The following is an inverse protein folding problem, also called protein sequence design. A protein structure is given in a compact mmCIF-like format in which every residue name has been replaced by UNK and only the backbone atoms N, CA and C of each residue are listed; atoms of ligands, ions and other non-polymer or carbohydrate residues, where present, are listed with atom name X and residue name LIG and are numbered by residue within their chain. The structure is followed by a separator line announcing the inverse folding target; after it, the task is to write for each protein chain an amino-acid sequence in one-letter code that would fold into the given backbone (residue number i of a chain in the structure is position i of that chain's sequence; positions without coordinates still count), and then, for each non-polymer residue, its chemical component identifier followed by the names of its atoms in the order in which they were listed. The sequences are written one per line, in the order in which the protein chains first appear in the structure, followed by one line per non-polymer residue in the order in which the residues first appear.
data_IF_055561219240
#
_entry.id   IF_055561219240
#
_cell.length_a   1.000
_cell.length_b   1.000
_cell.length_c   1.000
_cell.angle_alpha   90.00
_cell.angle_beta   90.00
_cell.angle_gamma   90.00
#
_symmetry.space_group_name_H-M   'P 1'
#
loop_
_entity.id
_entity.type
_entity.pdbx_description
1 polymer ?
#
# COMPACT_ATOMS: atom_id res chain seq x y z
N UNK A 1 7.50 -29.76 -24.41
CA UNK A 1 7.78 -28.32 -24.69
C UNK A 1 7.29 -27.58 -23.28
N UNK A 2 8.51 -26.88 -22.83
CA UNK A 2 8.19 -26.48 -21.35
C UNK A 2 9.11 -25.44 -22.30
N UNK A 3 8.65 -24.16 -22.32
CA UNK A 3 9.08 -22.72 -22.93
C UNK A 3 7.93 -22.22 -23.12
N UNK A 4 7.97 -20.89 -21.98
CA UNK A 4 6.52 -19.82 -22.68
C UNK A 4 6.06 -18.84 -21.34
N UNK A 5 6.35 -19.33 -20.14
CA UNK A 5 6.28 -18.88 -19.28
C UNK A 5 6.86 -18.08 -18.18
N UNK A 6 8.47 -17.80 -18.70
CA UNK A 6 9.21 -17.54 -17.97
C UNK A 6 9.79 -16.12 -18.32
N UNK A 7 9.23 -15.25 -19.42
CA UNK A 7 9.54 -13.99 -19.48
C UNK A 7 8.76 -12.91 -18.97
N UNK A 8 7.81 -13.15 -18.51
CA UNK A 8 6.43 -12.42 -17.29
C UNK A 8 7.25 -12.53 -16.19
N UNK A 9 7.57 -13.81 -15.41
CA UNK A 9 7.97 -13.78 -14.55
C UNK A 9 9.22 -12.93 -13.70
N UNK A 10 9.65 -13.10 -15.27
CA UNK A 10 11.38 -12.15 -15.10
C UNK A 10 11.22 -10.76 -14.95
N UNK A 11 10.58 -10.03 -15.79
CA UNK A 11 10.13 -8.63 -15.69
C UNK A 11 9.52 -8.27 -13.98
N UNK A 12 8.62 -9.19 -13.39
CA UNK A 12 7.67 -8.98 -12.16
C UNK A 12 9.33 -9.24 -10.96
N UNK A 13 9.88 -10.35 -11.04
CA UNK A 13 10.73 -10.44 -10.33
C UNK A 13 11.78 -9.29 -10.63
N UNK A 14 12.42 -8.81 -11.74
CA UNK A 14 13.12 -7.82 -11.94
C UNK A 14 12.80 -6.42 -11.01
N UNK A 15 11.10 -6.31 -11.23
CA UNK A 15 10.70 -5.02 -10.38
C UNK A 15 10.62 -4.98 -8.78
N UNK A 16 10.41 -6.44 -8.24
CA UNK A 16 11.10 -6.65 -6.98
C UNK A 16 12.53 -6.42 -6.46
N UNK A 17 13.43 -7.21 -7.26
CA UNK A 17 14.48 -6.46 -7.24
C UNK A 17 15.02 -5.21 -7.57
N UNK A 18 14.14 -4.20 -8.14
CA UNK A 18 14.58 -3.08 -8.29
C UNK A 18 13.69 -1.95 -7.18
N UNK A 19 12.57 -2.58 -6.45
CA UNK A 19 12.24 -2.50 -5.25
C UNK A 19 12.25 -2.53 -4.39
N UNK A 20 12.76 -3.78 -4.24
CA UNK A 20 13.54 -4.37 -2.58
C UNK A 20 15.00 -3.98 -2.75
N UNK A 21 15.81 -3.39 -3.25
CA UNK A 21 17.33 -2.54 -3.24
C UNK A 21 17.14 -1.17 -2.81
N UNK A 22 17.76 -1.16 -1.45
CA UNK A 22 17.87 0.11 -0.36
C UNK A 22 19.45 -0.08 -0.36
N UNK A 23 20.09 -0.37 -1.07
CA UNK A 23 21.61 0.12 -0.22
C UNK A 23 22.51 0.32 -2.10
N UNK A 24 22.97 1.46 -2.41
CA UNK A 24 23.75 1.69 -3.18
C UNK A 24 23.94 3.06 -2.73
N UNK A 25 25.23 3.54 -2.04
CA UNK A 25 26.07 4.77 -1.71
C UNK A 25 27.24 5.30 -3.82
N UNK A 26 27.35 5.87 -4.00
CA UNK A 26 28.00 7.08 -3.55
C UNK A 26 28.02 7.81 -4.83
N UNK A 27 29.20 8.77 -4.54
CA UNK A 27 29.78 9.87 -5.35
C UNK A 27 29.43 11.28 -6.24
N UNK A 28 29.95 12.18 -5.67
CA UNK A 28 30.80 13.50 -6.10
C UNK A 28 29.39 14.65 -6.03
N UNK A 29 29.48 15.94 -5.91
CA UNK A 29 30.27 16.73 -5.49
C UNK A 29 29.93 17.81 -4.29
N UNK A 30 30.87 18.32 -3.71
CA UNK A 30 30.86 19.59 -2.22
C UNK A 30 30.76 20.83 -3.68
N UNK A 31 29.76 21.70 -3.29
CA UNK A 31 30.30 23.30 -3.05
C UNK A 31 28.42 24.31 -2.30
N UNK A 32 28.73 24.62 -1.67
CA UNK A 32 28.48 25.73 -1.02
C UNK A 32 27.35 25.63 0.50
N UNK A 33 27.79 25.81 1.52
CA UNK A 33 26.89 26.92 1.88
C UNK A 33 25.59 26.52 3.22
N UNK A 34 26.70 26.86 4.23
CA UNK A 34 26.13 26.38 5.99
C UNK A 34 24.38 27.21 6.17
N UNK A 35 23.70 26.81 6.96
CA UNK A 35 22.71 26.99 7.45
C UNK A 35 21.79 25.83 8.28
N UNK A 36 21.75 26.64 9.89
CA UNK A 36 21.01 25.53 10.71
C UNK A 36 19.60 25.49 10.85
N UNK A 37 19.37 24.22 11.61
CA UNK A 37 17.59 23.98 11.55
C UNK A 37 16.93 25.02 12.17
N UNK A 38 15.52 24.58 11.87
CA UNK A 38 14.72 25.28 12.66
C UNK A 38 13.03 24.04 13.14
N UNK A 39 12.61 24.08 14.06
CA UNK A 39 11.87 22.89 14.04
C UNK A 39 10.32 23.34 13.83
N UNK A 40 9.93 22.96 12.44
CA UNK A 40 8.33 23.09 11.76
C UNK A 40 7.47 21.61 12.04
N UNK A 41 6.30 21.63 12.68
CA UNK A 41 6.08 20.28 12.61
C UNK A 41 4.74 20.47 11.34
N UNK A 42 4.72 19.00 11.43
CA UNK A 42 4.13 18.31 9.78
C UNK A 42 3.12 19.01 9.98
N UNK A 43 1.81 19.19 9.13
CA UNK A 43 0.66 19.46 8.96
C UNK A 43 0.30 18.27 7.97
N UNK A 44 -0.60 17.35 7.99
CA UNK A 44 -1.14 16.37 7.32
C UNK A 44 -2.18 17.43 6.27
N UNK A 45 -2.07 17.40 5.13
CA UNK A 45 -3.02 17.75 4.19
C UNK A 45 -4.18 16.69 4.30
N UNK A 46 -5.39 17.08 5.15
CA UNK A 46 -6.92 16.43 5.03
C UNK A 46 -7.24 16.95 3.61
N UNK A 47 -8.61 16.30 3.47
CA UNK A 47 -9.35 16.58 2.31
C UNK A 47 -9.56 17.77 1.62
N UNK A 48 -9.80 18.01 0.48
CA UNK A 48 -9.75 19.37 -0.47
C UNK A 48 -11.34 19.49 -0.16
N UNK A 49 -11.92 20.38 -0.50
CA UNK A 49 -13.69 20.70 -0.22
C UNK A 49 -13.46 21.24 -1.84
N UNK A 50 -14.96 20.74 -2.41
CA UNK A 50 -15.47 20.84 -3.60
C UNK A 50 -16.54 21.87 -3.95
N UNK A 51 -16.37 22.77 -4.84
CA UNK A 51 -17.31 23.67 -5.56
C UNK A 51 -18.14 23.26 -6.14
N UNK A 52 -18.97 24.18 -5.60
CA UNK A 52 -20.37 23.82 -6.66
C UNK A 52 -20.97 23.79 -7.88
N UNK A 53 -22.14 23.49 -8.63
CA UNK A 53 -22.85 23.64 -9.58
C UNK A 53 -24.24 23.64 -9.67
N UNK A 54 -24.93 24.37 -10.64
CA UNK A 54 -26.63 24.87 -10.66
C UNK A 54 -27.31 23.81 -11.52
N UNK A 55 -28.49 23.96 -10.95
CA UNK A 55 -29.67 23.04 -11.31
C UNK A 55 -30.80 23.18 -13.01
N UNK A 56 -30.68 22.14 -13.03
CA UNK A 56 -32.06 21.37 -13.77
C UNK A 56 -33.09 20.89 -13.61
N UNK A 57 -34.05 20.40 -13.35
CA UNK A 57 -35.08 19.21 -12.82
C UNK A 57 -35.32 18.31 -14.29
N UNK A 58 -35.69 17.02 -14.36
CA UNK A 58 -36.78 16.08 -13.30
C UNK A 58 -36.37 14.92 -13.26
N UNK A 59 -36.72 14.28 -12.06
CA UNK A 59 -36.42 12.98 -11.43
C UNK A 59 -37.53 11.68 -11.86
N UNK A 60 -37.02 10.00 -11.47
CA UNK A 60 -37.55 9.44 -11.59
C UNK A 60 -36.13 8.03 -11.17
N UNK A 61 -36.45 7.70 -10.24
CA UNK A 61 -35.27 6.51 -9.89
C UNK A 61 -34.44 6.33 -10.29
N UNK A 62 -33.25 6.11 -9.19
CA UNK A 62 -31.68 5.73 -9.51
C UNK A 62 -31.76 4.35 -9.68
N UNK A 63 -31.72 4.62 -11.14
CA UNK A 63 -31.21 3.51 -11.62
C UNK A 63 -29.49 3.30 -12.07
N UNK A 64 -28.60 2.21 -11.84
CA UNK A 64 -28.04 2.56 -12.76
C UNK A 64 -27.44 2.30 -14.35
N UNK A 65 -27.35 3.32 -15.23
CA UNK A 65 -27.65 3.14 -16.70
C UNK A 65 -25.88 2.73 -17.00
N UNK A 66 -25.98 1.38 -17.40
CA UNK A 66 -24.36 1.27 -18.13
C UNK A 66 -24.41 1.96 -19.50
N UNK A 67 -23.14 2.47 -19.84
CA UNK A 67 -23.17 3.07 -20.75
C UNK A 67 -21.74 2.67 -21.06
N UNK A 68 -22.15 1.53 -22.53
CA UNK A 68 -21.11 0.92 -23.10
C UNK A 68 -20.13 2.09 -23.61
N UNK A 69 -19.15 2.69 -23.61
CA UNK A 69 -18.55 3.50 -24.37
C UNK A 69 -17.54 3.01 -25.57
N UNK A 70 -18.48 2.64 -26.81
CA UNK A 70 -17.40 2.42 -27.98
C UNK A 70 -16.90 3.94 -28.02
N UNK A 71 -15.45 4.09 -27.87
CA UNK A 71 -14.81 5.21 -28.27
C UNK A 71 -13.67 4.61 -29.38
N UNK A 72 -14.42 4.64 -30.13
CA UNK A 72 -13.84 4.37 -31.72
C UNK A 72 -12.38 5.50 -32.17
N UNK A 73 -11.23 4.85 -31.69
CA UNK A 73 -10.12 5.27 -32.16
C UNK A 73 -10.07 5.18 -33.28
N UNK A 74 -9.60 6.80 -33.93
CA UNK A 74 -9.43 7.30 -35.81
C UNK A 74 -8.58 6.11 -36.21
N UNK A 75 -9.01 5.56 -37.26
CA UNK A 75 -7.91 4.75 -38.27
C UNK A 75 -6.57 5.26 -38.15
N UNK A 76 -5.51 5.25 -37.95
CA UNK A 76 -4.32 5.15 -38.50
C UNK A 76 -3.60 4.17 -39.53
N UNK A 77 -4.06 4.08 -40.86
CA UNK A 77 -3.25 3.02 -41.46
C UNK A 77 -1.90 2.10 -41.54
N UNK A 78 -1.90 1.22 -41.34
CA UNK A 78 -0.75 0.06 -41.07
C UNK A 78 0.35 0.24 -42.32
N UNK A 79 1.70 1.35 -41.74
CA UNK A 79 2.93 0.90 -42.77
C UNK A 79 3.11 -0.76 -42.65
N UNK A 80 3.13 -1.86 -43.69
CA UNK A 80 4.00 -2.34 -44.42
C UNK A 80 3.73 -3.84 -44.09
N UNK A 81 3.16 -4.67 -44.99
CA UNK A 81 3.17 -5.93 -45.28
C UNK A 81 4.87 -6.94 -45.38
N UNK A 82 5.13 -7.77 -44.95
CA UNK A 82 5.27 -8.72 -45.79
C UNK A 82 5.31 -10.38 -44.60
N UNK A 83 4.42 -10.47 -44.95
CA UNK A 83 4.04 -11.97 -44.63
C UNK A 83 5.05 -13.06 -44.06
N UNK A 84 4.92 -13.89 -43.30
CA UNK A 84 5.19 -15.15 -42.94
C UNK A 84 4.30 -15.82 -42.20
N UNK A 85 3.15 -16.84 -42.37
CA UNK A 85 2.23 -17.57 -42.15
C UNK A 85 3.05 -18.63 -40.59
N UNK A 86 3.09 -18.17 -40.07
CA UNK A 86 2.56 -19.59 -38.48
C UNK A 86 1.49 -19.71 -38.23
N UNK A 87 0.67 -20.45 -38.75
CA UNK A 87 -0.76 -21.27 -38.41
C UNK A 87 -0.19 -21.51 -37.29
N UNK A 88 -1.33 -21.64 -35.76
CA UNK A 88 -1.21 -22.25 -35.41
C UNK A 88 -0.48 -21.69 -33.58
N UNK A 89 -1.13 -20.47 -32.85
CA UNK A 89 -0.75 -19.74 -31.61
C UNK A 89 -2.53 -19.60 -31.85
N UNK A 90 -2.99 -20.28 -30.63
CA UNK A 90 -4.22 -20.12 -30.31
C UNK A 90 -4.05 -18.86 -29.28
N UNK A 91 -4.84 -17.99 -29.58
CA UNK A 91 -4.95 -16.43 -28.86
C UNK A 91 -5.03 -16.86 -27.53
N UNK A 92 -4.44 -16.61 -26.77
CA UNK A 92 -4.83 -16.60 -25.19
C UNK A 92 -5.93 -15.24 -25.02
N UNK A 93 -6.91 -15.81 -24.30
CA UNK A 93 -8.05 -15.17 -24.33
C UNK A 93 -7.67 -14.32 -22.97
N UNK A 94 -6.93 -13.04 -23.33
CA UNK A 94 -7.14 -11.97 -22.26
C UNK A 94 -8.58 -11.61 -22.05
N UNK A 95 -9.67 -11.84 -21.03
CA UNK A 95 -10.56 -10.67 -21.04
C UNK A 95 -9.82 -9.90 -20.67
N UNK A 96 -10.20 -8.38 -21.15
CA UNK A 96 -9.80 -6.79 -21.19
C UNK A 96 -10.20 -6.67 -19.53
N UNK A 97 -8.75 -6.35 -18.89
CA UNK A 97 -9.55 -5.36 -17.75
C UNK A 97 -10.40 -4.20 -17.44
N UNK A 98 -11.15 -3.58 -18.79
CA UNK A 98 -11.91 -2.76 -18.94
C UNK A 98 -12.53 -3.05 -20.31
N UNK A 99 -13.87 -3.91 -20.17
CA UNK A 99 -15.14 -3.13 -20.53
C UNK A 99 -15.26 -1.82 -19.30
N UNK A 100 -14.60 -0.69 -19.88
CA UNK A 100 -15.00 0.59 -19.13
C UNK A 100 -16.43 0.81 -18.89
N UNK A 101 -16.90 0.30 -17.94
CA UNK A 101 -18.30 0.33 -17.57
C UNK A 101 -18.04 1.74 -16.23
N UNK A 102 -18.68 2.61 -17.08
CA UNK A 102 -19.13 4.04 -15.94
C UNK A 102 -20.58 3.16 -15.92
N UNK A 103 -21.00 4.12 -14.44
CA UNK A 103 -22.01 3.75 -13.92
C UNK A 103 -22.11 5.40 -13.68
N UNK A 104 -23.35 5.74 -13.76
CA UNK A 104 -24.14 6.94 -13.34
C UNK A 104 -25.24 6.52 -11.80
N UNK A 105 -24.24 7.47 -10.57
CA UNK A 105 -25.58 6.99 -9.60
C UNK A 105 -26.07 8.59 -8.86
N UNK A 106 -27.19 8.54 -9.05
CA UNK A 106 -28.31 9.45 -8.90
C UNK A 106 -28.05 9.68 -7.32
N UNK A 107 -27.53 10.65 -6.57
CA UNK A 107 -27.95 10.81 -4.91
C UNK A 107 -28.90 12.20 -4.42
N UNK A 108 -29.92 11.62 -3.72
CA UNK A 108 -31.09 12.83 -3.44
C UNK A 108 -30.39 13.37 -2.36
N UNK A 109 -29.86 14.95 -2.60
CA UNK A 109 -29.42 15.67 -1.23
C UNK A 109 -30.87 16.06 -0.81
N UNK A 110 -30.91 15.86 0.45
CA UNK A 110 -32.04 15.99 1.50
C UNK A 110 -31.64 17.28 2.41
N UNK A 111 -32.33 18.00 1.96
CA UNK A 111 -32.62 19.88 2.13
C UNK A 111 -33.18 20.19 1.57
N UNK A 112 -33.06 20.18 -0.34
CA UNK A 112 -33.53 20.87 -1.51
C UNK A 112 -34.69 19.50 -2.38
N UNK A 113 -34.09 18.88 -2.22
CA UNK A 113 -34.85 17.67 -3.21
C UNK A 113 -33.78 18.11 -4.79
N UNK A 114 -32.72 18.42 -4.27
CA UNK A 114 -31.72 18.76 -5.77
C UNK A 114 -30.99 17.45 -5.61
N UNK A 115 -30.94 16.35 -6.94
CA UNK A 115 -30.17 15.34 -7.65
C UNK A 115 -28.75 15.96 -7.80
N UNK A 116 -27.98 15.03 -7.22
CA UNK A 116 -26.60 15.06 -7.68
C UNK A 116 -26.36 13.95 -8.72
N UNK A 117 -25.80 13.96 -9.69
CA UNK A 117 -25.58 12.51 -10.37
C UNK A 117 -24.26 12.87 -10.40
N UNK A 118 -23.12 11.31 -9.68
CA UNK A 118 -21.91 11.37 -9.75
C UNK A 118 -21.67 10.01 -10.70
N UNK A 119 -20.56 10.63 -11.56
CA UNK A 119 -19.94 9.75 -12.51
C UNK A 119 -18.79 8.71 -11.63
N UNK A 120 -19.39 7.20 -11.88
CA UNK A 120 -18.47 5.93 -10.80
C UNK A 120 -17.58 5.10 -11.80
N UNK A 121 -16.75 4.16 -11.23
CA UNK A 121 -16.52 3.48 -11.87
C UNK A 121 -16.88 2.41 -11.66
N UNK A 122 -17.40 1.58 -12.24
CA UNK A 122 -17.33 -0.13 -12.33
C UNK A 122 -16.11 -0.83 -12.20
N UNK A 123 -16.10 -1.99 -11.85
CA UNK A 123 -15.58 -3.30 -12.02
C UNK A 123 -16.14 -3.72 -13.49
N UNK A 124 -15.17 -4.23 -14.01
CA UNK A 124 -15.32 -5.09 -15.30
C UNK A 124 -16.06 -6.49 -14.12
N UNK A 125 -16.58 -7.41 -15.39
CA UNK A 125 -17.47 -8.44 -14.67
C UNK A 125 -16.75 -9.75 -14.00
N UNK A 126 -15.78 -9.53 -14.63
CA UNK A 126 -14.44 -10.78 -14.05
C UNK A 126 -13.62 -9.87 -12.96
N UNK A 127 -13.87 -8.60 -12.42
CA UNK A 127 -13.75 -8.14 -10.89
C UNK A 127 -14.84 -7.48 -10.39
N UNK A 128 -14.20 -7.44 -8.64
CA UNK A 128 -14.78 -7.19 -7.82
C UNK A 128 -14.41 -5.60 -7.06
N UNK A 129 -13.26 -5.30 -7.95
CA UNK A 129 -12.66 -3.49 -7.22
C UNK A 129 -12.19 -2.95 -8.62
N UNK A 130 -12.22 -1.50 -7.74
CA UNK A 130 -11.56 -0.93 -8.82
C UNK A 130 -10.36 0.29 -8.01
N UNK A 131 -9.51 0.65 -8.68
CA UNK A 131 -8.37 1.41 -8.14
C UNK A 131 -9.12 2.40 -7.46
N UNK A 132 -8.95 2.98 -6.34
CA UNK A 132 -9.30 4.44 -5.72
C UNK A 132 -7.98 6.01 -5.33
N UNK A 133 -7.11 5.05 -5.61
CA UNK A 133 -5.74 5.78 -5.37
C UNK A 133 -4.51 5.30 -5.68
N UNK A 134 -3.45 6.03 -6.32
CA UNK A 134 -2.19 5.16 -6.48
C UNK A 134 -1.17 6.40 -6.58
N UNK A 135 0.00 5.68 -5.90
CA UNK A 135 1.20 6.78 -5.45
C UNK A 135 2.14 5.46 -6.09
N UNK A 136 3.52 5.85 -7.06
CA UNK A 136 4.32 5.58 -7.48
C UNK A 136 5.70 6.45 -7.66
N UNK A 137 6.47 5.71 -7.54
CA UNK A 137 8.06 6.53 -7.33
C UNK A 137 8.87 5.68 -8.79
N UNK A 138 9.75 6.45 -9.10
CA UNK A 138 10.71 6.23 -10.09
C UNK A 138 12.10 7.01 -10.16
N UNK A 139 13.23 6.38 -10.55
CA UNK A 139 14.17 7.58 -10.95
C UNK A 139 14.24 8.69 -11.55
N UNK A 140 14.68 9.35 -11.18
CA UNK A 140 14.94 10.73 -12.36
C UNK A 140 15.71 10.30 -13.56
N UNK A 141 16.77 9.49 -13.58
CA UNK A 141 17.46 8.68 -14.67
C UNK A 141 16.09 7.96 -15.91
N UNK A 142 14.84 7.97 -15.43
CA UNK A 142 13.80 7.24 -16.08
C UNK A 142 13.69 8.51 -17.02
N UNK A 143 13.58 9.85 -16.78
CA UNK A 143 13.15 10.71 -17.40
C UNK A 143 13.96 10.59 -18.75
N UNK A 144 15.45 11.37 -18.32
CA UNK A 144 16.26 11.26 -19.58
C UNK A 144 16.34 9.91 -19.98
N UNK A 145 16.16 9.07 -19.49
CA UNK A 145 15.92 7.68 -21.10
C UNK A 145 14.92 7.77 -21.70
N UNK A 146 13.53 8.26 -20.99
CA UNK A 146 12.39 8.35 -21.95
C UNK A 146 12.08 9.66 -22.93
N UNK A 147 13.40 10.80 -22.90
CA UNK A 147 13.43 12.02 -23.27
C UNK A 147 14.86 11.63 -24.53
N UNK A 148 15.13 10.75 -24.48
CA UNK A 148 16.60 10.20 -25.19
C UNK A 148 18.04 11.45 -25.26
N UNK A 149 18.14 12.14 -24.00
CA UNK A 149 19.08 12.57 -24.11
C UNK A 149 18.96 13.35 -22.17
N UNK A 150 20.05 13.51 -21.52
CA UNK A 150 20.24 13.90 -20.24
C UNK A 150 19.67 15.42 -20.35
N UNK A 151 18.63 15.19 -19.07
CA UNK A 151 18.22 16.09 -18.39
C UNK A 151 19.09 16.93 -17.39
N UNK A 152 19.29 18.54 -16.75
CA UNK A 152 19.79 18.69 -16.26
C UNK A 152 18.85 20.02 -15.46
N UNK A 153 17.85 20.26 -15.44
CA UNK A 153 16.95 21.38 -14.83
C UNK A 153 15.62 20.69 -14.59
N UNK A 154 14.95 20.74 -13.00
CA UNK A 154 14.02 20.17 -12.94
C UNK A 154 12.44 20.47 -13.28
N UNK A 155 12.86 21.34 -14.04
CA UNK A 155 11.30 21.63 -15.33
C UNK A 155 11.42 20.79 -16.36
N UNK A 156 13.00 20.75 -16.77
CA UNK A 156 12.93 19.63 -18.16
C UNK A 156 12.35 18.31 -17.21
N UNK A 157 12.95 17.72 -16.23
CA UNK A 157 12.37 16.57 -15.61
C UNK A 157 10.76 16.40 -15.43
N UNK A 158 10.29 17.68 -15.35
CA UNK A 158 8.83 17.38 -14.79
C UNK A 158 7.94 17.66 -16.17
N UNK A 159 8.60 18.45 -17.39
CA UNK A 159 7.98 18.45 -18.27
C UNK A 159 7.98 16.81 -19.00
N UNK A 160 8.86 16.03 -19.12
CA UNK A 160 9.29 15.03 -20.03
C UNK A 160 8.74 14.39 -19.25
N UNK A 161 7.92 14.06 -17.42
CA UNK A 161 7.28 13.00 -16.75
C UNK A 161 5.45 13.57 -17.24
N UNK A 162 5.69 15.19 -17.29
CA UNK A 162 4.01 15.07 -17.72
C UNK A 162 3.96 14.52 -19.86
N UNK A 163 4.69 14.88 -20.14
CA UNK A 163 4.64 14.05 -21.79
C UNK A 163 4.17 12.71 -21.46
N UNK A 164 4.85 11.95 -20.64
CA UNK A 164 4.48 10.19 -20.46
C UNK A 164 3.18 10.06 -19.64
N UNK A 165 3.36 10.58 -18.66
CA UNK A 165 1.85 10.49 -18.16
C UNK A 165 0.80 10.96 -18.27
N UNK A 166 0.96 12.08 -19.91
CA UNK A 166 -0.37 12.34 -20.51
C UNK A 166 -0.32 10.94 -21.76
N UNK A 167 0.61 10.27 -21.54
CA UNK A 167 0.65 8.87 -22.69
C UNK A 167 -0.21 7.94 -21.89
N UNK A 168 0.09 7.64 -20.48
CA UNK A 168 -0.40 6.77 -19.95
C UNK A 168 -2.15 6.67 -19.40
N UNK A 169 -2.41 7.75 -18.49
CA UNK A 169 -3.67 8.75 -18.52
C UNK A 169 -4.16 9.63 -18.80
N UNK A 170 -3.51 10.11 -20.09
CA UNK A 170 -4.58 11.25 -20.88
C UNK A 170 -4.41 12.89 -20.31
N UNK A 171 -4.04 12.69 -19.30
CA UNK A 171 -3.74 14.29 -19.06
C UNK A 171 -2.07 14.15 -18.13
N UNK A 172 -1.25 15.29 -18.34
CA UNK A 172 -0.21 16.07 -17.74
C UNK A 172 -0.35 16.48 -16.72
N UNK A 173 1.49 17.41 -16.23
CA UNK A 173 0.99 18.43 -15.11
C UNK A 173 0.82 19.82 -15.53
N UNK A 174 0.04 20.47 -15.14
CA UNK A 174 -0.76 21.52 -15.54
C UNK A 174 0.00 22.62 -14.66
N UNK A 175 0.14 22.77 -13.54
CA UNK A 175 -0.04 24.22 -12.50
C UNK A 175 1.58 23.69 -11.71
N UNK A 176 2.23 24.35 -11.68
CA UNK A 176 3.31 24.36 -10.50
C UNK A 176 3.10 25.03 -8.90
N UNK A 177 3.27 24.12 -8.14
CA UNK A 177 3.05 24.77 -6.54
C UNK A 177 3.66 25.73 -6.00
N UNK A 178 5.10 25.15 -6.19
CA UNK A 178 6.10 26.37 -4.60
C UNK A 178 5.86 26.03 -3.83
N UNK A 179 5.23 24.19 -3.83
CA UNK A 179 5.41 24.25 -2.24
C UNK A 179 5.58 22.64 -2.00
N UNK A 180 6.19 22.29 -0.81
CA UNK A 180 6.85 21.34 -0.23
C UNK A 180 5.38 20.01 0.11
N UNK A 181 5.49 18.67 -0.82
CA UNK A 181 4.99 17.57 -0.20
C UNK A 181 5.06 16.27 -0.21
N UNK A 182 5.66 15.68 0.53
CA UNK A 182 5.87 13.72 0.57
C UNK A 182 7.26 14.33 1.21
N UNK A 183 7.71 15.50 1.47
CA UNK A 183 9.15 15.54 1.83
C UNK A 183 10.23 15.73 1.00
N UNK A 184 9.05 15.74 -0.20
CA UNK A 184 9.86 16.63 -1.81
C UNK A 184 10.55 17.82 -1.61
N UNK A 185 11.14 18.70 -2.30
CA UNK A 185 11.40 19.96 -2.46
C UNK A 185 10.21 20.80 -3.04
N UNK A 186 9.91 20.32 -3.80
CA UNK A 186 8.40 21.18 -5.05
C UNK A 186 7.29 20.00 -4.98
N UNK A 187 6.45 20.66 -5.89
CA UNK A 187 5.64 20.14 -6.06
C UNK A 187 4.37 20.11 -7.41
N UNK A 188 4.05 19.37 -7.93
CA UNK A 188 2.86 20.30 -9.20
C UNK A 188 1.46 19.39 -9.47
N UNK A 189 0.79 19.98 -10.06
CA UNK A 189 -0.77 19.60 -10.12
C UNK A 189 -0.64 18.67 -11.10
N UNK A 190 -1.42 17.51 -11.23
CA UNK A 190 -1.47 16.41 -12.45
C UNK A 190 -3.17 17.28 -12.42
N UNK A 191 -3.36 16.79 -14.09
CA UNK A 191 -5.06 17.23 -14.55
C UNK A 191 -5.32 18.50 -14.10
N UNK A 192 -6.41 18.33 -13.75
CA UNK A 192 -7.38 19.04 -13.14
C UNK A 192 -7.43 19.00 -11.55
N UNK A 193 -6.92 18.66 -10.74
CA UNK A 193 -6.59 18.44 -9.41
C UNK A 193 -6.72 16.97 -9.20
N UNK A 194 -6.35 16.13 -10.38
CA UNK A 194 -6.40 15.20 -10.60
C UNK A 194 -5.24 14.14 -10.03
N UNK A 195 -4.21 15.05 -9.49
CA UNK A 195 -3.50 14.02 -8.46
C UNK A 195 -2.10 15.20 -7.81
N UNK A 196 -1.05 14.58 -7.85
CA UNK A 196 0.44 15.64 -7.95
C UNK A 196 1.40 14.98 -8.39
N UNK A 197 2.37 15.61 -9.18
CA UNK A 197 4.02 15.09 -9.37
C UNK A 197 4.63 16.37 -8.07
N UNK A 198 5.92 15.18 -7.66
CA UNK A 198 6.48 16.02 -6.58
C UNK A 198 8.00 15.71 -6.83
N UNK A 199 8.87 16.38 -6.77
CA UNK A 199 10.29 16.02 -7.30
C UNK A 199 11.07 17.40 -6.65
N UNK A 200 12.52 16.65 -6.84
CA UNK A 200 13.89 17.13 -5.43
C UNK A 200 14.00 16.62 -4.15
N UNK A 201 15.19 16.59 -3.63
CA UNK A 201 15.82 16.35 -2.83
C UNK A 201 15.48 14.40 -2.02
N UNK A 202 14.71 13.87 -3.02
CA UNK A 202 14.32 12.63 -1.94
C UNK A 202 15.45 11.86 -3.42
N UNK A 203 16.16 11.29 -3.10
CA UNK A 203 16.73 10.27 -3.37
C UNK A 203 16.74 9.96 -4.66
N UNK A 204 17.11 11.30 -5.71
CA UNK A 204 16.75 11.45 -7.14
C UNK A 204 15.87 10.55 -7.70
N UNK A 205 14.34 10.66 -7.17
CA UNK A 205 13.47 10.21 -7.68
C UNK A 205 12.12 11.21 -7.94
N UNK A 206 11.10 10.92 -8.39
CA UNK A 206 10.04 11.58 -8.77
C UNK A 206 8.86 10.98 -7.88
N UNK A 207 7.68 11.34 -7.15
CA UNK A 207 6.91 10.91 -6.47
C UNK A 207 5.52 11.32 -7.55
N UNK A 208 4.78 10.29 -8.18
CA UNK A 208 3.65 10.49 -9.09
C UNK A 208 2.10 10.19 -7.65
N UNK A 209 1.37 10.62 -7.39
CA UNK A 209 0.24 10.93 -7.01
C UNK A 209 -0.68 10.89 -7.71
N UNK A 210 -1.73 10.03 -7.70
CA UNK A 210 -3.25 9.98 -8.43
C UNK A 210 -4.12 9.72 -7.58
N UNK A 211 -5.31 10.79 -7.54
CA UNK A 211 -6.27 10.70 -6.68
C UNK A 211 -7.22 9.72 -7.49
N UNK A 212 -8.44 9.12 -6.38
CA UNK A 212 -9.15 8.96 -7.29
C UNK A 212 -10.17 9.48 -7.92
N UNK A 213 -10.78 11.01 -8.18
CA UNK A 213 -11.07 11.77 -9.48
C UNK A 213 -9.70 11.44 -10.32
N UNK A 214 -8.78 11.02 -10.35
CA UNK A 214 -7.52 11.05 -11.46
C UNK A 214 -7.90 9.93 -11.86
N UNK A 215 -7.79 8.55 -11.03
CA UNK A 215 -7.96 7.06 -11.51
C UNK A 215 -9.53 6.98 -12.20
N UNK A 216 -10.82 7.79 -12.03
CA UNK A 216 -12.14 7.96 -12.88
C UNK A 216 -11.54 8.81 -14.00
N UNK A 217 -10.80 10.01 -14.55
CA UNK A 217 -10.74 10.40 -15.30
C UNK A 217 -9.59 10.32 -16.22
N UNK A 218 -8.78 9.43 -15.87
CA UNK A 218 -7.88 8.41 -16.64
C UNK A 218 -8.45 7.18 -17.55
N UNK A 219 -7.94 7.69 -19.04
CA UNK A 219 -7.79 6.81 -20.30
C UNK A 219 -8.04 5.97 -20.15
N UNK A 220 -9.24 4.77 -20.53
CA UNK A 220 -9.15 3.55 -20.98
C UNK A 220 -7.76 2.66 -20.40
N UNK A 221 -7.73 1.95 -20.23
CA UNK A 221 -6.20 0.52 -19.75
C UNK A 221 -5.26 1.16 -19.71
N UNK A 222 -5.29 2.66 -18.72
CA UNK A 222 -4.07 3.27 -18.17
C UNK A 222 -3.73 2.48 -17.09
N UNK A 223 -4.11 1.30 -16.59
CA UNK A 223 -3.63 0.22 -15.79
C UNK A 223 -2.53 -0.48 -16.65
N UNK A 224 -3.07 -0.87 -17.71
CA UNK A 224 -2.04 -1.58 -18.66
C UNK A 224 -1.51 -0.40 -19.27
N UNK A 225 -1.49 0.85 -19.49
CA UNK A 225 0.26 1.32 -19.98
C UNK A 225 1.36 1.75 -18.94
N UNK A 226 0.38 2.02 -17.20
CA UNK A 226 0.92 2.12 -16.34
C UNK A 226 1.44 1.11 -16.14
N UNK A 227 1.70 -0.27 -15.57
CA UNK A 227 2.29 -1.33 -15.88
C UNK A 227 3.01 -1.72 -16.84
N UNK A 228 3.03 -2.08 -18.03
CA UNK A 228 3.91 -1.52 -18.91
C UNK A 228 5.24 -0.46 -18.88
N UNK A 229 4.80 0.61 -18.61
CA UNK A 229 5.71 1.72 -18.22
C UNK A 229 6.63 1.47 -16.83
N UNK A 230 6.12 0.84 -16.05
CA UNK A 230 6.49 0.32 -14.89
C UNK A 230 7.54 -0.84 -14.62
N UNK A 231 7.34 -1.53 -15.89
CA UNK A 231 7.88 -3.31 -16.11
C UNK A 231 8.75 -2.91 -16.52
N UNK A 232 8.86 -1.86 -18.24
CA UNK A 232 9.57 -1.96 -19.14
C UNK A 232 10.56 -0.68 -18.91
N UNK A 233 10.11 0.05 -18.75
CA UNK A 233 10.45 1.54 -19.22
C UNK A 233 11.09 1.97 -18.17
N UNK A 234 10.68 2.12 -17.04
CA UNK A 234 11.23 3.09 -15.35
C UNK A 234 12.45 2.36 -14.67
N UNK A 235 13.47 3.60 -14.09
CA UNK A 235 14.03 2.55 -13.14
C UNK A 235 13.82 3.37 -12.38
N UNK A 236 13.91 2.22 -11.15
CA UNK A 236 13.81 1.67 -9.94
C UNK A 236 12.53 2.54 -9.74
N UNK A 237 11.32 1.55 -10.43
CA UNK A 237 10.36 2.10 -9.81
C UNK A 237 9.88 1.48 -8.33
N UNK A 238 8.58 1.88 -7.63
CA UNK A 238 8.28 1.28 -6.56
C UNK A 238 7.09 1.81 -6.52
N UNK A 239 5.63 0.92 -6.18
CA UNK A 239 4.43 1.61 -6.00
C UNK A 239 4.52 1.77 -4.61
N UNK A 240 4.17 3.01 -3.92
CA UNK A 240 4.37 3.51 -2.57
C UNK A 240 2.91 3.13 -1.31
N UNK A 241 1.86 3.23 -2.76
CA UNK A 241 0.53 3.41 -2.30
C UNK A 241 -0.31 3.04 -3.18
N UNK A 242 -1.37 1.84 -3.02
CA UNK A 242 -2.62 1.97 -3.73
C UNK A 242 -3.39 1.44 -2.74
N UNK A 243 -4.94 2.28 -3.32
CA UNK A 243 -6.28 1.72 -2.76
C UNK A 243 -7.30 0.94 -3.32
N UNK A 244 -8.03 -0.04 -3.35
CA UNK A 244 -8.57 -0.66 -3.76
C UNK A 244 -10.18 -0.27 -3.42
N UNK A 245 -10.62 -0.38 -4.46
CA UNK A 245 -12.43 0.07 -3.69
C UNK A 245 -13.53 -1.00 -4.00
N UNK A 246 -14.34 -1.05 -3.11
CA UNK A 246 -15.17 -2.08 -3.72
C UNK A 246 -16.45 -1.28 -3.16
N UNK A 247 -17.02 -1.50 -4.27
CA UNK A 247 -19.10 -0.45 -4.02
C UNK A 247 -19.99 -1.51 -3.87
N UNK A 248 -20.80 -1.11 -2.57
CA UNK A 248 -22.38 -1.81 -2.83
C UNK A 248 -23.25 -0.62 -2.57
N UNK A 249 -23.89 -0.56 -4.10
CA UNK A 249 -24.26 0.89 -4.56
C UNK A 249 -26.13 0.91 -3.73
N UNK A 250 -26.70 -0.49 -3.48
CA UNK A 250 -28.06 -0.74 -2.88
C UNK A 250 -27.99 -0.90 -1.42
N UNK A 251 -26.52 -1.19 -1.11
CA UNK A 251 -26.61 -1.67 0.44
C UNK A 251 -27.45 -3.15 0.38
N UNK A 252 -27.05 -3.78 -0.37
CA UNK A 252 -27.45 -5.50 -0.45
C UNK A 252 -27.13 -6.54 0.40
N UNK A 253 -25.56 -6.10 0.57
CA UNK A 253 -24.63 -7.02 1.22
C UNK A 253 -23.57 -6.58 2.12
N UNK A 254 -23.49 -5.31 1.83
CA UNK A 254 -22.03 -4.89 1.85
C UNK A 254 -23.23 -3.34 3.85
N UNK A 255 -22.17 -3.55 4.49
CA UNK A 255 -22.49 -2.33 5.49
C UNK A 255 -21.55 -2.14 6.09
N UNK A 256 -21.49 -0.75 7.09
CA UNK A 256 -20.86 -0.63 8.34
C UNK A 256 -20.99 -1.84 9.58
N UNK A 257 -21.81 -2.35 9.72
CA UNK A 257 -22.92 -2.70 10.64
C UNK A 257 -22.47 -4.31 10.56
N UNK A 258 -22.48 -5.09 9.44
CA UNK A 258 -21.72 -6.02 8.25
C UNK A 258 -20.21 -6.38 8.60
N UNK A 259 -19.34 -5.26 8.48
CA UNK A 259 -18.11 -5.40 8.74
C UNK A 259 -17.66 -5.19 9.80
N UNK A 260 -18.14 -5.11 10.87
CA UNK A 260 -18.10 -4.40 12.76
C UNK A 260 -18.38 -6.37 13.08
N UNK A 261 -19.76 -7.10 12.44
CA UNK A 261 -19.58 -8.14 12.93
C UNK A 261 -18.84 -9.36 12.18
N UNK A 262 -18.19 -8.99 10.88
CA UNK A 262 -17.05 -10.00 10.62
C UNK A 262 -15.82 -9.40 11.05
N UNK A 263 -15.24 -8.13 11.86
CA UNK A 263 -14.19 -8.36 12.89
C UNK A 263 -14.44 -8.59 13.96
N UNK A 264 -15.42 -9.16 14.69
CA UNK A 264 -16.12 -9.42 15.66
C UNK A 264 -15.84 -10.97 15.74
N UNK A 265 -16.26 -11.57 14.70
CA UNK A 265 -16.39 -12.97 14.13
C UNK A 265 -14.65 -13.66 13.87
N UNK A 266 -13.43 -12.30 13.57
CA UNK A 266 -12.34 -12.96 13.39
C UNK A 266 -12.21 -13.33 11.83
N UNK A 267 -12.78 -12.72 11.32
CA UNK A 267 -13.46 -12.39 9.49
C UNK A 267 -11.94 -11.77 9.26
N UNK A 268 -11.53 -10.65 10.00
CA UNK A 268 -10.58 -9.78 9.14
C UNK A 268 -8.64 -10.35 9.71
N UNK A 269 -8.60 -11.47 10.50
CA UNK A 269 -7.10 -11.89 10.61
C UNK A 269 -7.19 -13.70 10.41
N UNK A 270 -6.29 -13.14 9.71
CA UNK A 270 -5.54 -14.88 8.99
C UNK A 270 -5.27 -15.35 9.87
N UNK A 271 -4.58 -15.02 10.99
CA UNK A 271 -3.72 -15.47 12.14
C UNK A 271 -4.76 -15.85 12.99
N UNK A 272 -5.33 -17.36 13.33
CA UNK A 272 -6.19 -17.43 14.79
C UNK A 272 -5.13 -17.80 16.04
N UNK A 273 -5.86 -16.65 16.90
CA UNK A 273 -4.81 -16.33 18.21
C UNK A 273 -4.32 -15.47 18.53
N UNK A 274 -3.89 -14.64 17.11
CA UNK A 274 -2.77 -13.28 17.59
C UNK A 274 -4.08 -12.23 17.70
N UNK A 275 -3.09 -10.74 18.14
CA UNK A 275 -3.79 -9.79 18.72
C UNK A 275 -4.48 -9.09 17.51
N UNK A 276 -5.60 -9.57 17.43
CA UNK A 276 -6.43 -8.84 16.29
C UNK A 276 -6.24 -7.32 15.81
N UNK A 277 -6.47 -7.12 14.52
CA UNK A 277 -6.21 -5.78 14.07
C UNK A 277 -7.11 -4.76 14.91
N UNK A 278 -6.55 -3.47 14.76
CA UNK A 278 -6.78 -2.75 15.91
C UNK A 278 -8.43 -1.95 14.61
N UNK A 279 -9.57 -1.75 15.55
CA UNK A 279 -10.72 -0.92 14.62
C UNK A 279 -11.22 0.18 15.60
N UNK A 280 -11.52 1.29 14.85
CA UNK A 280 -11.96 2.57 15.25
C UNK A 280 -13.33 2.40 14.42
N UNK A 281 -14.23 3.18 15.48
CA UNK A 281 -15.97 3.71 14.96
C UNK A 281 -15.82 5.13 14.53
N UNK A 282 -15.59 5.64 13.46
CA UNK A 282 -16.13 7.28 13.25
C UNK A 282 -16.87 7.58 12.68
N UNK A 283 -17.56 8.49 13.44
CA UNK A 283 -18.98 9.19 12.82
C UNK A 283 -19.93 9.14 14.22
N UNK A 284 -21.22 9.49 14.12
CA UNK A 284 -22.13 9.01 15.20
C UNK A 284 -22.85 7.42 15.18
N UNK A 285 -22.60 6.67 15.40
CA UNK A 285 -22.74 5.12 15.78
C UNK A 285 -24.11 5.04 16.93
N UNK A 286 -24.00 5.53 17.65
CA UNK A 286 -25.69 5.68 18.79
C UNK A 286 -26.99 6.28 18.44
N UNK A 287 -26.64 7.09 17.39
CA UNK A 287 -27.48 7.74 16.88
C UNK A 287 -27.13 8.37 15.62
N UNK A 288 -27.79 7.76 14.76
CA UNK A 288 -27.09 7.90 13.23
C UNK A 288 -27.65 9.22 12.86
N UNK A 289 -27.15 10.96 12.19
CA UNK A 289 -27.02 11.90 12.00
C UNK A 289 -27.19 12.13 10.47
N UNK A 290 -27.67 11.02 9.79
CA UNK A 290 -27.57 10.88 8.31
C UNK A 290 -26.30 11.42 7.29
N UNK A 291 -24.79 11.94 8.58
CA UNK A 291 -23.61 12.17 7.98
C UNK A 291 -22.72 10.86 7.44
N UNK A 292 -23.30 10.21 7.80
CA UNK A 292 -22.29 8.59 7.26
C UNK A 292 -21.98 8.39 8.60
N UNK A 293 -21.30 6.74 8.87
CA UNK A 293 -20.27 6.23 9.67
C UNK A 293 -19.60 5.53 8.75
N UNK A 294 -18.11 5.23 9.46
CA UNK A 294 -17.05 4.37 8.96
C UNK A 294 -16.54 4.08 10.20
N UNK A 295 -16.81 2.42 9.52
CA UNK A 295 -15.66 1.42 10.48
C UNK A 295 -14.37 1.83 9.57
N UNK A 296 -12.88 1.51 10.87
CA UNK A 296 -11.76 1.39 10.01
C UNK A 296 -11.26 -0.22 10.92
N UNK A 297 -10.10 -0.91 10.34
CA UNK A 297 -9.38 -1.85 10.53
C UNK A 297 -8.17 -1.88 10.11
N UNK A 298 -7.35 -1.92 10.78
CA UNK A 298 -5.87 -1.82 11.61
C UNK A 298 -5.43 -0.04 11.64
N UNK A 299 -4.09 -0.26 10.96
CA UNK A 299 -3.83 1.42 11.77
C UNK A 299 -3.40 2.32 9.93
N UNK A 300 -3.33 3.51 9.83
CA UNK A 300 -3.06 3.75 8.92
C UNK A 300 -1.65 4.03 8.38
N UNK A 301 -0.77 3.75 9.82
CA UNK A 301 0.63 3.94 9.44
C UNK A 301 1.27 2.42 9.13
N UNK A 302 0.04 1.10 8.87
CA UNK A 302 0.83 0.02 8.34
C UNK A 302 0.63 -0.07 7.03
N UNK A 303 1.12 -1.56 6.54
CA UNK A 303 1.19 -1.80 5.26
C UNK A 303 -0.23 -2.11 4.52
N UNK A 304 -1.34 -2.21 5.73
CA UNK A 304 -2.68 -2.51 5.02
C UNK A 304 -3.48 -1.89 6.01
N UNK A 305 -4.63 -1.18 5.51
CA UNK A 305 -5.15 -0.30 6.12
C UNK A 305 -6.77 -0.50 5.68
N UNK A 306 -7.74 -1.08 6.27
CA UNK A 306 -9.30 -1.34 5.46
C UNK A 306 -10.26 -0.24 6.19
N UNK A 307 -11.06 0.35 5.24
CA UNK A 307 -12.27 0.90 5.71
C UNK A 307 -13.32 0.71 4.94
N UNK A 308 -14.01 0.52 5.90
CA UNK A 308 -16.22 0.23 5.59
C UNK A 308 -16.64 1.73 5.83
N UNK A 309 -17.25 2.55 4.49
CA UNK A 309 -18.47 3.55 4.92
C UNK A 309 -19.66 3.96 4.34
N UNK A 310 -20.50 4.70 4.74
CA UNK A 310 -21.54 4.78 3.82
C UNK A 310 -21.62 6.23 2.86
N UNK A 311 -20.92 5.99 1.87
CA UNK A 311 -20.27 6.49 0.90
C UNK A 311 -21.40 7.47 0.09
N UNK A 312 -22.21 6.86 -0.07
CA UNK A 312 -23.89 8.13 -0.53
C UNK A 312 -23.92 9.07 0.47
N UNK A 313 -24.07 8.43 1.95
CA UNK A 313 -23.84 9.44 2.85
C UNK A 313 -22.97 10.61 2.82
N UNK A 314 -21.44 10.56 2.83
CA UNK A 314 -20.39 11.21 2.54
C UNK A 314 -20.72 12.51 1.35
N UNK A 315 -21.30 12.41 0.18
CA UNK A 315 -21.24 12.26 -1.09
C UNK A 315 -22.74 13.51 -0.83
N UNK A 316 -23.44 13.29 0.52
CA UNK A 316 -24.56 14.17 0.97
C UNK A 316 -25.73 13.51 0.89
N UNK A 317 -26.38 12.37 0.20
CA UNK A 317 -26.75 11.68 0.72
C UNK A 317 -27.75 10.99 2.16
N UNK A 318 -28.55 11.35 3.07
CA UNK A 318 -28.27 11.19 4.00
C UNK A 318 -29.41 10.08 4.13
N UNK A 319 -30.14 9.33 2.73
CA UNK A 319 -30.44 8.44 2.97
C UNK A 319 -29.85 7.30 2.24
N UNK A 320 -29.29 7.40 1.17
CA UNK A 320 -28.60 6.46 0.40
C UNK A 320 -27.55 5.43 1.31
N UNK A 321 -27.98 3.97 0.79
CA UNK A 321 -28.06 2.84 0.73
C UNK A 321 -26.28 2.26 0.36
N UNK A 322 -25.63 3.27 0.13
CA UNK A 322 -24.36 3.09 -0.56
C UNK A 322 -22.97 2.79 0.44
N UNK A 323 -22.58 1.74 0.35
CA UNK A 323 -21.68 1.73 1.14
C UNK A 323 -20.31 1.36 0.26
N UNK A 324 -19.03 1.73 0.87
CA UNK A 324 -17.89 1.38 0.26
C UNK A 324 -16.89 0.71 1.54
N UNK A 325 -16.30 -0.61 0.56
CA UNK A 325 -14.84 -0.86 1.20
C UNK A 325 -13.78 -0.62 0.47
N UNK A 326 -13.06 -0.07 0.93
CA UNK A 326 -11.60 0.39 0.55
C UNK A 326 -10.33 -0.42 1.26
N UNK A 327 -9.04 -0.56 0.48
CA UNK A 327 -8.01 -1.24 1.43
C UNK A 327 -7.25 -0.40 0.93
N UNK A 328 -6.16 0.05 1.58
CA UNK A 328 -5.18 0.72 1.02
C UNK A 328 -3.86 -0.24 1.52
N UNK A 329 -3.22 -0.50 0.45
CA UNK A 329 -1.85 -1.01 0.60
C UNK A 329 -0.79 0.02 0.77
N UNK A 330 0.50 -0.43 1.69
CA UNK A 330 1.35 1.00 1.23
C UNK A 330 2.33 -0.28 1.48
N UNK A 331 3.77 0.14 0.58
CA UNK A 331 5.22 -0.64 0.89
C UNK A 331 5.72 -0.09 1.77
N UNK A 332 5.07 0.20 3.41
CA UNK A 332 5.89 -0.15 4.21
C UNK A 332 7.21 -1.08 4.89
N UNK A 333 6.08 -2.21 4.82
CA UNK A 333 6.70 -3.76 5.11
C UNK A 333 6.41 -4.68 3.64
N UNK A 334 6.22 -4.16 2.95
CA UNK A 334 5.21 -5.26 1.46
C UNK A 334 5.40 -4.88 0.81
N UNK A 335 6.03 -5.28 -0.08
CA UNK A 335 6.43 -5.24 -2.06
C UNK A 335 5.16 -5.06 -2.67
N UNK A 336 4.67 -3.98 -2.92
CA UNK A 336 3.31 -3.59 -3.75
C UNK A 336 3.74 -4.15 -5.52
N UNK A 337 3.21 -5.34 -5.67
CA UNK A 337 3.84 -6.04 -7.20
C UNK A 337 2.85 -4.98 -8.33
N UNK A 338 3.42 -4.44 -9.25
CA UNK A 338 2.87 -3.82 -10.35
C UNK A 338 1.50 -5.22 -11.22
N UNK A 339 1.49 -6.20 -10.60
CA UNK A 339 0.37 -7.01 -10.92
C UNK A 339 -0.70 -6.59 -10.68
N UNK A 340 -0.81 -5.82 -9.68
CA UNK A 340 -2.13 -5.43 -8.75
C UNK A 340 -2.91 -4.39 -9.69
N UNK A 341 -2.02 -3.70 -10.71
CA UNK A 341 -2.95 -2.88 -11.48
C UNK A 341 -3.82 -3.72 -12.47
N UNK A 342 -3.12 -5.01 -12.96
CA UNK A 342 -4.02 -5.88 -13.93
C UNK A 342 -4.60 -6.45 -13.17
N UNK A 343 -4.59 -7.15 -11.91
CA UNK A 343 -5.22 -8.01 -11.27
C UNK A 343 -5.95 -7.43 -10.01
N UNK A 344 -6.68 -6.33 -9.81
CA UNK A 344 -6.76 -5.62 -8.41
C UNK A 344 -7.71 -6.63 -7.43
N UNK A 345 -8.91 -7.30 -8.33
CA UNK A 345 -9.42 -8.20 -7.31
C UNK A 345 -9.07 -9.07 -6.82
N UNK A 346 -7.81 -10.11 -7.20
CA UNK A 346 -7.00 -11.19 -6.61
C UNK A 346 -6.61 -10.77 -5.04
N UNK A 347 -5.59 -9.41 -5.19
CA UNK A 347 -5.05 -8.80 -3.99
C UNK A 347 -6.26 -7.98 -3.18
N UNK A 348 -7.37 -7.74 -3.79
CA UNK A 348 -8.49 -7.42 -2.57
C UNK A 348 -9.15 -8.29 -1.74
N UNK A 349 -9.73 -9.11 -2.52
CA UNK A 349 -10.03 -10.88 -1.81
C UNK A 349 -8.55 -11.61 -0.55
N UNK A 350 -8.16 -11.70 -1.20
CA UNK A 350 -6.51 -11.74 -0.90
C UNK A 350 -5.75 -11.05 0.60
N UNK A 351 -6.87 -9.76 0.55
CA UNK A 351 -6.52 -8.69 1.73
C UNK A 351 -7.00 -9.47 3.33
N UNK A 352 -8.44 -9.48 3.23
CA UNK A 352 -9.00 -10.03 4.87
C UNK A 352 -9.45 -11.63 4.28
N UNK A 353 -9.58 -12.49 5.21
CA UNK A 353 -10.09 -13.87 4.99
C UNK A 353 -11.71 -13.42 4.82
N UNK A 354 -12.77 -12.30 5.20
CA UNK A 354 -13.70 -11.75 5.19
C UNK A 354 -14.20 -11.44 3.82
N UNK A 355 -13.47 -11.17 2.97
CA UNK A 355 -13.80 -10.80 1.35
C UNK A 355 -13.83 -12.07 0.53
N UNK A 356 -13.60 -13.04 0.91
CA UNK A 356 -14.21 -14.18 0.00
C UNK A 356 -15.67 -14.15 -0.10
N UNK A 357 -16.60 -12.83 0.71
CA UNK A 357 -18.04 -12.84 0.44
C UNK A 357 -17.95 -11.98 -1.11
N UNK A 358 -17.13 -11.85 -1.28
CA UNK A 358 -16.92 -10.44 -2.80
C UNK A 358 -16.30 -11.30 -3.88
N UNK A 359 -16.24 -12.39 -3.60
CA UNK A 359 -15.33 -13.26 -4.65
C UNK A 359 -16.25 -13.58 -6.05
N UNK A 360 -15.36 -12.78 -7.08
CA UNK A 360 -15.65 -13.12 -8.74
C UNK A 360 -14.27 -13.54 -8.78
N UNK A 361 -13.12 -13.58 -8.71
CA UNK A 361 -12.04 -14.48 -8.96
C UNK A 361 -11.41 -15.70 -8.33
N UNK A 362 -11.42 -16.75 -9.19
CA UNK A 362 -11.09 -18.29 -8.54
C UNK A 362 -9.87 -18.26 -7.65
N UNK A 363 -8.63 -17.15 -7.52
CA UNK A 363 -7.24 -17.18 -6.92
C UNK A 363 -7.36 -16.02 -6.27
N UNK A 364 -7.36 -15.77 -5.21
CA UNK A 364 -6.67 -14.43 -4.35
C UNK A 364 -5.24 -14.51 -4.02
N UNK A 365 -4.88 -13.05 -4.24
CA UNK A 365 -3.46 -12.92 -4.14
C UNK A 365 -3.14 -12.41 -2.58
N UNK A 366 -1.85 -12.66 -2.35
CA UNK A 366 -1.37 -11.96 -1.15
C UNK A 366 -0.34 -11.06 -1.44
N UNK A 367 -0.15 -9.68 -0.93
CA UNK A 367 1.20 -8.87 -0.53
C UNK A 367 2.23 -9.38 -0.64
N UNK A 368 3.45 -9.48 -0.89
CA UNK A 368 4.59 -10.16 -0.43
C UNK A 368 5.32 -8.88 0.55
N UNK A 369 5.88 -9.80 1.75
CA UNK A 369 5.80 -9.29 2.58
C UNK A 369 7.31 -8.66 2.69
N UNK A 370 8.26 -7.71 2.24
CA UNK A 370 9.75 -7.78 2.91
C UNK A 370 10.57 -7.99 3.27
N UNK A 371 11.14 -8.60 2.59
CA UNK A 371 12.25 -9.89 3.66
C UNK A 371 12.86 -9.10 4.23
N UNK A 372 13.32 -9.52 5.61
CA UNK A 372 13.84 -8.59 6.71
C UNK A 372 15.12 -9.07 5.89
N UNK A 373 15.90 -8.03 5.08
CA UNK A 373 17.40 -8.38 4.75
C UNK A 373 18.30 -8.23 6.05
N UNK A 374 18.26 -9.27 6.78
CA UNK A 374 19.54 -9.81 7.66
C UNK A 374 21.04 -9.09 7.32
N UNK A 375 20.92 -9.54 6.23
CA UNK A 375 22.57 -9.76 6.01
C UNK A 375 23.41 -8.48 5.19
N UNK A 376 22.29 -7.23 4.98
CA UNK A 376 22.70 -6.01 4.19
C UNK A 376 23.55 -5.08 5.79
N UNK A 377 23.11 -5.79 6.96
CA UNK A 377 23.82 -4.99 7.87
C UNK A 377 24.74 -4.68 8.58
N UNK A 378 25.69 -5.66 8.10
CA UNK A 378 27.40 -5.26 8.80
C UNK A 378 28.43 -4.67 8.07
N UNK A 379 28.06 -4.54 6.69
CA UNK A 379 28.83 -3.25 5.82
C UNK A 379 28.20 -2.23 6.15
N UNK A 380 27.12 -2.08 6.04
CA UNK A 380 26.30 -0.65 6.30
C UNK A 380 27.07 -0.16 7.76
N UNK A 381 27.14 -0.98 8.57
CA UNK A 381 27.52 -0.55 10.02
C UNK A 381 29.01 -0.01 10.06
N UNK A 382 29.33 -0.59 9.62
CA UNK A 382 31.04 -0.62 9.26
C UNK A 382 31.15 1.19 8.77
N UNK A 383 30.26 1.37 7.44
CA UNK A 383 30.66 2.15 6.61
C UNK A 383 29.78 3.36 7.96
N UNK A 384 28.44 3.79 8.40
CA UNK A 384 28.49 4.23 9.11
C UNK A 384 29.23 4.59 10.58
N UNK A 385 29.91 3.84 10.98
CA UNK A 385 30.59 4.09 12.34
C UNK A 385 31.60 4.53 11.80
N UNK A 386 32.52 4.05 10.10
CA UNK A 386 33.62 5.02 9.94
C UNK A 386 33.05 6.72 9.69
N UNK A 387 31.97 6.97 9.05
CA UNK A 387 31.46 8.08 8.80
C UNK A 387 31.29 8.97 10.11
N UNK A 388 30.61 8.21 10.58
CA UNK A 388 29.95 9.07 12.27
C UNK A 388 31.01 9.46 13.15
N UNK A 389 31.85 8.31 13.50
CA UNK A 389 32.43 8.14 14.49
C UNK A 389 34.15 8.17 14.20
N UNK A 390 34.47 7.70 12.77
CA UNK A 390 35.92 7.50 12.63
C UNK A 390 36.67 8.31 12.88
N UNK A 391 36.36 9.49 12.77
CA UNK A 391 37.63 10.60 13.33
C UNK A 391 37.60 10.82 15.01
N UNK A 392 36.73 10.40 15.72
CA UNK A 392 37.02 10.53 16.73
C UNK A 392 37.88 8.95 17.11
N UNK A 393 37.70 7.85 16.74
CA UNK A 393 38.17 6.66 16.70
C UNK A 393 39.68 7.04 16.39
N UNK A 394 40.30 7.43 15.48
CA UNK A 394 41.77 8.24 14.78
C UNK A 394 42.27 8.96 15.86
N UNK A 395 41.47 9.96 17.04
CA UNK A 395 41.80 10.73 17.87
C UNK A 395 42.19 9.76 19.25
N UNK A 396 41.39 8.65 19.48
CA UNK A 396 41.30 7.55 20.58
C UNK A 396 42.89 7.00 20.15
N UNK A 397 43.11 6.40 18.96
CA UNK A 397 43.69 5.48 18.41
C UNK A 397 45.57 5.93 18.52
N UNK A 398 45.88 7.67 18.70
CA UNK A 398 46.78 8.41 18.72
C UNK A 398 46.70 8.88 20.00
N UNK A 399 45.95 8.34 21.02
CA UNK A 399 45.99 9.17 22.67
C UNK A 399 46.56 8.10 22.97
N UNK A 400 45.80 6.78 22.78
CA UNK A 400 45.86 5.54 23.92
C UNK A 400 46.24 4.32 23.10
N UNK A 401 46.98 4.51 21.79
CA UNK A 401 46.85 3.27 21.05
C UNK A 401 45.62 2.30 20.73
N UNK A 402 45.96 1.16 20.13
CA UNK A 402 44.60 0.55 19.58
C UNK A 402 44.18 -0.04 19.89
N UNK A 403 45.07 -1.47 21.19
CA UNK A 403 43.97 -2.24 21.85
C UNK A 403 43.36 -1.57 23.13
N UNK A 404 43.42 -0.09 23.96
CA UNK A 404 43.24 0.72 24.91
C UNK A 404 41.64 1.14 24.27
N UNK A 405 42.41 1.67 22.65
CA UNK A 405 40.66 2.41 22.48
C UNK A 405 39.66 1.68 21.91
N UNK A 406 40.19 0.31 21.52
CA UNK A 406 38.78 -0.88 21.49
C UNK A 406 38.01 -0.92 22.58
N UNK A 407 39.04 -1.37 23.37
CA UNK A 407 38.35 -1.63 25.57
C UNK A 407 37.84 -0.82 25.43
N UNK A 408 37.79 0.79 25.27
CA UNK A 408 37.19 2.32 25.64
C UNK A 408 36.05 2.21 25.19
N UNK A 409 35.67 1.59 23.56
CA UNK A 409 34.71 1.85 23.00
C UNK A 409 33.74 1.31 22.69
N UNK A 410 34.16 -0.35 23.18
CA UNK A 410 33.20 -1.85 22.59
C UNK A 410 32.12 -1.65 24.07
N UNK A 411 31.63 -1.98 24.48
CA UNK A 411 30.25 -2.40 25.40
C UNK A 411 30.78 -3.39 25.69
N UNK A 412 30.72 -3.11 27.44
CA UNK A 412 31.24 -3.91 28.37
C UNK A 412 30.21 -5.21 28.52
N UNK A 413 29.06 -5.03 28.12
CA UNK A 413 27.88 -6.59 27.95
C UNK A 413 28.32 -7.18 27.14
N UNK A 414 28.94 -8.46 26.93
CA UNK A 414 29.52 -9.08 25.52
C UNK A 414 27.98 -9.41 25.19
N UNK A 415 26.61 -9.30 25.18
CA UNK A 415 25.89 -9.48 24.70
C UNK A 415 24.52 -8.50 24.50
N UNK A 416 25.40 -7.36 23.96
CA UNK A 416 25.14 -6.28 23.85
C UNK A 416 25.46 -5.55 22.43
N UNK A 417 24.83 -6.64 21.05
CA UNK A 417 24.67 -6.63 20.02
C UNK A 417 23.65 -5.74 19.38
N UNK A 418 23.50 -4.61 18.60
CA UNK A 418 22.68 -4.47 17.91
C UNK A 418 21.28 -4.69 17.71
N UNK A 419 20.09 -5.21 17.59
CA UNK A 419 18.89 -6.00 17.70
C UNK A 419 18.87 -6.27 16.38
N UNK A 420 19.68 -5.11 15.13
CA UNK A 420 19.24 -5.72 13.93
C UNK A 420 20.57 -7.07 13.59
N UNK A 421 21.51 -7.06 14.41
CA UNK A 421 22.20 -7.98 13.88
C UNK A 421 22.56 -9.50 14.87
N UNK A 422 21.55 -9.33 15.78
CA UNK A 422 21.30 -10.35 16.90
C UNK A 422 21.46 -12.12 16.12
N UNK A 423 20.52 -12.23 14.53
CA UNK A 423 20.70 -13.13 13.88
C UNK A 423 22.29 -14.13 13.83
N UNK A 424 23.20 -13.37 13.65
CA UNK A 424 24.52 -13.95 13.60
C UNK A 424 25.50 -14.85 14.61
N UNK A 425 24.98 -15.16 15.76
CA UNK A 425 25.45 -15.14 16.96
C UNK A 425 24.41 -16.32 17.46
N UNK A 426 23.29 -16.60 17.04
CA UNK A 426 23.00 -18.17 17.97
C UNK A 426 23.98 -18.88 16.75
N UNK A 427 24.18 -19.49 17.58
CA UNK A 427 25.09 -20.73 17.28
C UNK A 427 24.19 -21.76 17.21
N UNK A 428 23.66 -22.83 16.61
CA UNK A 428 22.46 -23.47 16.89
C UNK A 428 22.17 -24.40 18.00
N UNK A 429 23.24 -24.43 18.86
CA UNK A 429 23.17 -25.21 19.80
C UNK A 429 23.08 -24.52 21.49
N UNK A 430 23.26 -22.83 21.15
CA UNK A 430 22.63 -22.57 22.78
C UNK A 430 21.48 -21.38 23.04
N UNK A 431 20.16 -21.77 22.69
CA UNK A 431 18.97 -22.14 22.43
C UNK A 431 19.02 -22.36 24.07
N UNK A 432 17.91 -22.08 25.41
CA UNK A 432 17.36 -22.44 26.29
C UNK A 432 16.50 -23.85 26.08
N UNK A 433 17.73 -25.16 27.00
CA UNK A 433 16.85 -26.52 26.39
C UNK A 433 15.28 -26.33 26.22
N UNK A 434 14.74 -26.94 25.73
CA UNK A 434 13.29 -26.92 25.33
C UNK A 434 12.74 -27.65 26.84
N UNK A 435 11.93 -27.38 27.43
CA UNK A 435 11.08 -27.74 28.63
C UNK A 435 10.60 -29.23 28.98
N UNK A 436 10.75 -29.55 27.62
CA UNK A 436 10.55 -31.48 27.02
C UNK A 436 12.03 -32.06 27.06
N UNK A 437 13.12 -31.33 27.16
CA UNK A 437 14.40 -32.41 27.01
C UNK A 437 15.34 -31.50 28.17
N UNK A 438 14.99 -30.64 29.37
CA UNK A 438 15.04 -30.51 30.59
C UNK A 438 14.80 -31.34 31.48
N UNK A 439 15.90 -31.55 32.54
CA UNK A 439 15.41 -32.30 33.61
C UNK A 439 14.39 -32.64 34.43
N UNK A 440 13.62 -33.72 34.37
CA UNK A 440 12.30 -33.17 35.22
C UNK A 440 12.63 -33.21 36.77
N UNK A 441 12.06 -31.91 37.69
CA UNK A 441 12.90 -31.49 38.65
C UNK A 441 11.89 -33.21 39.40
N UNK A 442 13.43 -34.06 40.24
CA UNK A 442 13.03 -35.46 41.55
C UNK A 442 12.41 -34.37 42.56
N UNK A 443 11.15 -34.61 42.09
CA UNK A 443 10.07 -34.41 43.53
C UNK A 443 10.91 -35.51 44.42
N UNK A 444 11.11 -35.24 45.83
CA UNK A 444 11.76 -36.23 46.85
C UNK A 444 10.67 -36.83 47.37
N UNK A 445 10.71 -38.13 47.45
CA UNK A 445 9.61 -39.00 48.12
C UNK A 445 8.64 -38.42 49.68
N UNK A 446 9.10 -37.34 50.23
CA UNK A 446 8.73 -37.24 51.20
C UNK A 446 7.19 -36.39 51.58
N UNK A 447 6.75 -35.89 50.17
CA UNK A 447 5.31 -35.65 50.58
C UNK A 447 4.07 -36.65 50.42
N UNK A 448 4.28 -37.71 51.60
CA UNK A 448 3.04 -38.33 51.70
C UNK A 448 1.74 -37.29 51.82
N UNK A 449 1.22 -37.12 50.62
CA UNK A 449 -0.24 -36.79 50.66
C UNK A 449 -0.70 -38.20 51.22
N UNK A 450 -1.84 -37.69 52.43
CA UNK A 450 -2.39 -38.76 52.97
C UNK A 450 -3.76 -39.03 51.77
N UNK A 451 -3.74 -40.42 51.27
CA UNK A 451 -4.95 -40.41 50.37
C UNK A 451 -6.20 -40.93 51.03
N UNK A 452 -6.84 -39.85 51.13
CA UNK A 452 -8.34 -39.59 51.24
C UNK A 452 -8.69 -38.38 51.48
N UNK A 453 -10.04 -37.52 50.72
CA UNK A 453 -10.70 -36.53 50.27
C UNK A 453 -11.41 -36.77 51.55
N UNK A 454 -11.45 -35.41 52.85
CA UNK A 454 -12.40 -35.50 53.50
C UNK A 454 -13.98 -35.18 53.29
N UNK A 455 -14.68 -36.92 53.35
CA UNK A 455 -16.06 -36.63 53.09
C UNK A 455 -17.18 -35.30 53.77
N UNK A 456 -17.12 -34.27 53.88
CA UNK A 456 -18.21 -33.75 54.19
C UNK A 456 -19.63 -33.97 54.21
N UNK A 457 -20.29 -34.40 55.66
CA UNK A 457 -21.47 -35.05 55.41
C UNK A 457 -22.31 -33.37 55.93
N UNK A 458 -23.14 -33.23 55.20
CA UNK A 458 -24.40 -32.30 55.37
C UNK A 458 -24.78 -32.79 56.76
N UNK A 459 -24.44 -31.99 58.30
CA UNK A 459 -25.18 -31.59 59.30
C UNK A 459 -24.18 -31.10 60.20
N UNK A 460 -23.88 -30.05 60.48
CA UNK A 460 -23.06 -29.86 62.06
C UNK A 460 -22.83 -30.22 63.19
N UNK A 461 -22.09 -30.39 63.41
CA UNK A 461 -21.76 -31.04 64.56
C UNK A 461 -20.48 -31.17 64.76
N UNK A 462 -19.82 -30.67 65.91
CA UNK A 462 -18.30 -30.27 66.22
C UNK A 462 -17.52 -31.63 67.32
N UNK A 463 -16.75 -32.77 67.03
CA UNK A 463 -15.89 -33.69 66.91
C UNK A 463 -15.11 -33.43 67.52
N UNK A 464 -14.21 -33.29 68.67
CA UNK A 464 -12.91 -33.17 68.73
C UNK A 464 -12.21 -34.60 68.80
N UNK A 465 -11.61 -34.80 68.25
CA UNK A 465 -9.80 -35.20 68.36
C UNK A 465 -8.94 -35.20 67.41
#
# INVERSE_FOLDING_TARGET
MSTKFSDFDASVQAYIDASGRSSARNLKSGLLGVGEPSPGRADRADSAPALAARSSAIAENARLVPKIAHVSATECPPINNMGKNLEGAQPEHWESVCEEDFGEVELVLTGKGETKTLLVRLPSSAQCCVIDWLNFTVSEDTWSKTAGRTLITDEEYVEEASRQLEKIFGFGVTTHRGMKLNWYADSWVLGDGMGFVCFGKQNRTMLIMLSGQGCTNALADWEKRLYEFLTQVAIRPSISRIDLAHDDFDGSYLSVDWAYQQWRDGGCSFKKGGRPPEIQKLGNWDRPSGKGRTLTIGQRVSSKFCRFYEKGKKEGDKESSWCRCEVEFKNTNTVINPLILLNPSKFFVGAYPCFTAFRTTETPERMAVKARAQHITVDDSIAITKRQFGKYIRVFRALFGDLETLDLITNKDENAFPKRMKPFLSFHDSGPVPIHKQAKPVVSDFAHFPSSPPFFGLNGERARL
#
